data_IF_975073450662
#
_entry.id   IF_975073450662
#
_cell.length_a   1.000
_cell.length_b   1.000
_cell.length_c   1.000
_cell.angle_alpha   90.00
_cell.angle_beta   90.00
_cell.angle_gamma   90.00
#
_symmetry.space_group_name_H-M   'P 1'
#
loop_
_entity.id
_entity.type
_entity.pdbx_description
1 polymer ?
#
# COMPACT_ATOMS: atom_id res chain seq x y z
N UNK A 1 -9.91 -17.87 19.76
CA UNK A 1 -8.73 -17.31 21.08
C UNK A 1 -8.22 -15.82 20.08
N UNK A 2 -8.10 -15.18 20.95
CA UNK A 2 -7.63 -13.65 20.70
C UNK A 2 -6.02 -14.15 19.75
N UNK A 3 -5.38 -13.14 19.54
CA UNK A 3 -4.47 -12.95 19.46
C UNK A 3 -3.69 -11.60 19.24
N UNK A 4 -3.00 -11.60 20.87
CA UNK A 4 -2.94 -10.63 21.41
C UNK A 4 -1.61 -9.79 20.64
N UNK A 5 -1.20 -8.81 20.82
CA UNK A 5 0.43 -7.99 20.78
C UNK A 5 1.03 -9.26 21.16
N UNK A 6 2.60 -9.21 21.48
CA UNK A 6 3.53 -9.97 21.97
C UNK A 6 4.23 -8.97 22.61
N UNK A 7 5.16 -9.00 23.67
CA UNK A 7 5.85 -8.53 24.60
C UNK A 7 7.50 -9.78 25.14
N UNK A 8 8.70 -8.49 24.64
CA UNK A 8 9.29 -9.81 25.80
C UNK A 8 9.77 -8.85 27.11
N UNK A 9 9.86 -9.56 28.20
CA UNK A 9 10.36 -8.83 29.44
C UNK A 9 11.01 -10.22 30.16
N UNK A 10 12.35 -9.11 30.94
CA UNK A 10 13.87 -9.32 30.71
C UNK A 10 13.06 -9.92 32.54
N UNK A 11 14.14 -11.06 33.02
CA UNK A 11 13.71 -11.60 34.30
C UNK A 11 13.91 -10.38 35.77
N UNK A 12 14.20 -9.10 35.06
CA UNK A 12 13.97 -8.20 36.39
C UNK A 12 12.92 -7.08 35.76
N UNK A 13 11.72 -7.78 34.97
CA UNK A 13 10.38 -7.18 35.04
C UNK A 13 10.27 -6.38 33.54
N UNK A 14 11.79 -6.11 33.02
CA UNK A 14 11.75 -4.70 32.39
C UNK A 14 11.37 -5.48 30.51
N UNK A 15 9.99 -4.45 30.06
CA UNK A 15 10.11 -4.69 28.60
C UNK A 15 11.29 -4.12 28.00
N UNK A 16 11.33 -5.30 27.14
CA UNK A 16 13.27 -5.12 26.08
C UNK A 16 12.54 -5.90 24.89
N UNK A 17 11.11 -6.07 24.44
CA UNK A 17 10.85 -6.17 22.91
C UNK A 17 9.27 -6.82 22.73
N UNK A 18 9.09 -6.22 21.74
CA UNK A 18 7.15 -6.20 21.52
C UNK A 18 7.17 -6.26 19.62
N UNK A 19 6.15 -7.25 19.41
CA UNK A 19 5.87 -7.29 18.17
C UNK A 19 4.28 -6.92 18.08
N UNK A 20 3.58 -5.79 17.51
CA UNK A 20 2.29 -5.87 16.90
C UNK A 20 1.50 -6.79 16.13
N UNK A 21 0.52 -6.85 16.48
CA UNK A 21 -0.46 -8.09 15.95
C UNK A 21 -1.96 -7.55 15.63
N UNK A 22 -2.59 -7.40 14.22
CA UNK A 22 -3.66 -7.23 14.29
C UNK A 22 -4.67 -8.06 13.59
N UNK A 23 -5.61 -8.84 13.73
CA UNK A 23 -6.08 -9.67 13.49
C UNK A 23 -7.47 -9.49 11.96
N UNK A 24 -6.96 -10.04 10.85
CA UNK A 24 -7.84 -9.62 9.86
C UNK A 24 -8.75 -11.03 9.87
N UNK A 25 -10.17 -10.96 9.26
CA UNK A 25 -10.84 -11.93 9.20
C UNK A 25 -10.85 -12.09 7.53
N UNK A 26 -10.00 -13.92 6.66
CA UNK A 26 -9.85 -13.42 5.73
C UNK A 26 -10.51 -14.73 5.25
N UNK A 27 -10.77 -15.49 3.67
CA UNK A 27 -11.30 -16.44 3.18
C UNK A 27 -10.88 -16.92 1.87
N UNK A 28 -10.27 -18.04 2.40
CA UNK A 28 -9.77 -18.99 1.08
C UNK A 28 -10.87 -19.64 0.40
N UNK A 29 -11.27 -19.28 -0.72
CA UNK A 29 -12.23 -19.86 -1.28
C UNK A 29 -13.99 -20.34 -0.67
N UNK A 30 -14.01 -19.28 0.26
CA UNK A 30 -15.03 -18.99 1.27
C UNK A 30 -15.10 -19.99 2.19
N UNK A 31 -13.56 -20.21 2.21
CA UNK A 31 -13.21 -20.94 4.03
C UNK A 31 -12.92 -20.17 4.72
N UNK A 32 -13.61 -19.99 5.97
CA UNK A 32 -13.49 -18.41 6.86
C UNK A 32 -11.30 -18.89 7.75
N UNK A 33 -10.87 -17.51 7.25
CA UNK A 33 -9.34 -17.66 7.48
C UNK A 33 -9.31 -16.70 8.97
N UNK A 34 -8.29 -17.00 9.90
CA UNK A 34 -7.80 -15.64 10.64
C UNK A 34 -6.17 -15.32 9.97
N UNK A 35 -6.15 -13.97 9.50
CA UNK A 35 -4.49 -13.39 9.46
C UNK A 35 -3.67 -12.68 10.38
N UNK A 36 -2.81 -13.06 10.74
CA UNK A 36 -2.15 -12.16 11.95
C UNK A 36 -1.41 -10.89 11.28
N UNK A 37 -1.73 -9.76 10.66
CA UNK A 37 -0.79 -8.93 10.16
C UNK A 37 0.29 -8.07 11.40
N UNK A 38 1.31 -8.91 11.09
CA UNK A 38 2.49 -8.65 12.13
C UNK A 38 3.16 -7.30 11.72
N UNK A 39 3.06 -6.45 12.69
CA UNK A 39 3.82 -5.07 12.66
C UNK A 39 4.82 -4.81 13.49
N UNK A 40 5.23 -3.72 13.21
CA UNK A 40 6.51 -2.92 14.47
C UNK A 40 6.96 -3.44 15.51
N UNK A 41 7.78 -4.80 14.85
CA UNK A 41 8.28 -5.62 15.66
C UNK A 41 9.77 -4.65 16.23
N UNK A 42 10.10 -4.76 17.24
CA UNK A 42 11.33 -4.09 18.01
C UNK A 42 11.70 -4.64 19.16
N UNK A 43 13.09 -4.50 19.41
CA UNK A 43 13.98 -5.42 20.67
C UNK A 43 14.80 -3.88 21.20
N UNK A 44 15.22 -3.74 22.13
CA UNK A 44 15.95 -3.16 22.90
C UNK A 44 17.56 -4.14 22.94
N UNK A 45 18.35 -2.98 22.23
CA UNK A 45 19.08 -4.14 21.84
C UNK A 45 20.24 -4.05 22.72
N UNK A 46 20.50 -3.59 23.52
CA UNK A 46 21.39 -3.41 24.68
C UNK A 46 20.95 -4.03 26.13
N UNK A 47 19.57 -4.16 26.08
CA UNK A 47 19.51 -5.39 27.05
C UNK A 47 19.10 -6.72 26.47
N UNK A 48 18.99 -6.85 25.31
CA UNK A 48 18.44 -8.42 24.57
C UNK A 48 19.99 -8.81 23.62
N UNK A 49 19.96 -10.25 24.41
CA UNK A 49 20.65 -10.97 22.98
C UNK A 49 20.06 -10.84 21.70
N UNK A 50 20.90 -11.36 20.52
CA UNK A 50 21.27 -11.05 19.36
C UNK A 50 20.20 -12.03 18.74
N UNK A 51 19.67 -12.35 19.26
CA UNK A 51 18.39 -13.75 18.97
C UNK A 51 16.91 -13.01 19.36
N UNK A 52 16.79 -12.13 19.95
CA UNK A 52 14.85 -11.91 20.83
C UNK A 52 14.36 -11.81 20.07
N UNK A 53 14.78 -10.76 19.01
CA UNK A 53 13.64 -10.65 17.85
C UNK A 53 13.35 -11.74 17.07
N UNK A 54 14.33 -13.33 16.90
CA UNK A 54 13.93 -13.65 16.12
C UNK A 54 13.25 -14.89 17.04
N UNK A 55 13.32 -14.81 18.33
CA UNK A 55 12.50 -15.83 19.58
C UNK A 55 10.95 -15.11 19.74
N UNK A 56 10.74 -13.68 20.03
CA UNK A 56 9.86 -12.79 19.44
C UNK A 56 8.91 -13.49 18.64
N UNK A 57 9.49 -13.16 17.12
CA UNK A 57 8.81 -13.55 15.83
C UNK A 57 8.28 -14.92 15.94
N UNK A 58 9.17 -15.96 16.25
CA UNK A 58 8.83 -17.40 16.32
C UNK A 58 7.65 -17.40 17.04
N UNK A 59 7.41 -16.85 18.47
CA UNK A 59 6.57 -16.98 19.23
C UNK A 59 4.95 -16.35 18.45
N UNK A 60 5.27 -15.63 17.63
CA UNK A 60 4.07 -14.82 17.13
C UNK A 60 3.33 -15.56 15.86
N UNK A 61 4.76 -16.37 15.07
CA UNK A 61 4.27 -16.94 14.23
C UNK A 61 3.35 -18.66 14.61
N UNK A 62 4.15 -19.24 15.68
CA UNK A 62 3.64 -20.40 16.72
C UNK A 62 2.47 -20.29 16.86
N UNK A 63 1.70 -19.23 16.80
CA UNK A 63 -0.14 -18.78 17.05
C UNK A 63 -1.07 -19.67 16.26
N UNK A 64 -2.25 -19.48 17.00
CA UNK A 64 -3.22 -20.23 16.42
C UNK A 64 -3.96 -19.89 15.00
N UNK A 65 -3.13 -18.87 14.29
CA UNK A 65 -3.85 -18.09 13.09
C UNK A 65 -3.42 -18.79 12.37
N UNK A 66 -4.13 -19.14 10.87
CA UNK A 66 -3.79 -19.48 10.00
C UNK A 66 -3.01 -18.71 9.33
N UNK A 67 -2.57 -17.26 9.01
CA UNK A 67 -2.12 -17.21 8.01
C UNK A 67 -1.06 -16.00 8.97
N UNK A 68 0.42 -15.58 8.63
CA UNK A 68 0.61 -14.51 9.49
C UNK A 68 1.16 -13.41 8.18
N UNK A 69 1.35 -12.83 8.14
CA UNK A 69 1.59 -11.34 6.89
C UNK A 69 1.93 -10.07 7.33
N UNK A 70 3.29 -9.70 7.27
CA UNK A 70 3.90 -8.03 6.75
C UNK A 70 4.37 -7.75 5.30
N UNK A 71 3.98 -5.92 5.12
CA UNK A 71 4.43 -5.96 4.09
C UNK A 71 5.16 -4.99 4.17
N UNK A 72 5.84 -4.55 5.56
CA UNK A 72 6.83 -3.78 5.76
C UNK A 72 8.22 -3.84 6.13
N UNK A 73 8.30 -5.31 5.76
CA UNK A 73 9.38 -6.01 6.34
C UNK A 73 11.26 -5.08 6.31
N UNK A 74 11.52 -4.86 7.02
CA UNK A 74 13.10 -4.70 6.81
C UNK A 74 14.53 -5.27 6.25
N UNK A 75 15.66 -5.52 5.65
CA UNK A 75 16.26 -6.78 5.46
C UNK A 75 16.84 -7.69 6.87
N UNK A 76 16.86 -6.93 7.71
CA UNK A 76 16.88 -7.78 9.40
C UNK A 76 15.57 -8.83 9.44
N UNK A 77 14.59 -7.87 9.22
CA UNK A 77 13.19 -8.65 9.56
C UNK A 77 13.22 -9.88 8.56
N UNK A 78 13.04 -9.50 7.40
CA UNK A 78 13.34 -10.44 5.58
C UNK A 78 13.82 -11.81 6.31
N UNK A 79 15.08 -11.49 6.59
CA UNK A 79 15.75 -12.42 7.61
C UNK A 79 15.47 -13.55 8.36
N UNK A 80 14.98 -12.80 9.68
CA UNK A 80 14.23 -13.48 10.53
C UNK A 80 12.83 -14.47 9.88
N UNK A 81 12.13 -14.09 9.11
CA UNK A 81 11.12 -14.35 9.18
C UNK A 81 11.40 -15.86 8.02
N UNK A 82 12.57 -15.53 6.95
CA UNK A 82 12.84 -16.36 6.32
C UNK A 82 13.37 -18.14 7.11
N UNK A 83 14.50 -17.66 8.16
CA UNK A 83 14.69 -18.24 8.96
C UNK A 83 13.87 -19.24 9.82
N UNK A 84 12.42 -18.68 10.21
CA UNK A 84 11.38 -19.23 10.14
C UNK A 84 10.46 -19.92 9.55
N UNK A 85 11.07 -20.07 8.39
CA UNK A 85 9.88 -20.84 6.65
C UNK A 85 8.74 -19.78 6.22
N UNK A 86 9.36 -18.64 6.65
CA UNK A 86 8.62 -17.39 6.00
C UNK A 86 8.72 -17.31 4.21
N UNK A 87 7.54 -17.51 3.40
CA UNK A 87 7.60 -17.10 2.37
C UNK A 87 7.62 -15.19 1.74
N UNK A 88 8.94 -14.93 1.23
CA UNK A 88 8.70 -13.40 0.25
C UNK A 88 8.09 -13.91 -0.72
N UNK A 89 7.33 -12.81 -0.48
CA UNK A 89 6.61 -11.95 -2.05
C UNK A 89 7.22 -11.03 -2.73
N UNK A 90 8.12 -11.05 -3.87
CA UNK A 90 8.90 -10.14 -4.55
C UNK A 90 7.48 -9.34 -5.10
N UNK A 91 6.82 -10.00 -5.97
CA UNK A 91 5.84 -9.34 -6.66
C UNK A 91 4.56 -8.79 -5.92
N UNK A 92 4.98 -8.62 -4.65
CA UNK A 92 3.96 -7.64 -3.61
C UNK A 92 5.16 -6.76 -2.65
N UNK A 93 6.37 -7.01 -2.86
CA UNK A 93 7.34 -6.09 -2.26
C UNK A 93 7.67 -4.96 -3.00
N UNK A 94 7.33 -4.85 -4.22
CA UNK A 94 7.49 -3.44 -4.82
C UNK A 94 6.75 -2.25 -4.81
N UNK A 95 7.69 -1.27 -4.58
CA UNK A 95 6.30 0.32 -5.20
C UNK A 95 7.14 0.72 -6.35
N UNK A 96 5.52 0.99 -7.06
CA UNK A 96 5.94 1.67 -8.27
C UNK A 96 5.96 3.10 -8.05
N UNK A 97 6.43 3.90 -9.02
CA UNK A 97 6.44 5.22 -8.44
C UNK A 97 6.09 5.73 -10.04
N UNK A 98 5.53 6.79 -10.10
CA UNK A 98 4.82 7.97 -11.58
C UNK A 98 5.63 9.06 -11.41
N UNK A 99 6.42 9.67 -11.73
CA UNK A 99 6.78 10.81 -11.75
C UNK A 99 5.46 11.57 -12.83
N UNK A 100 4.61 12.93 -12.20
CA UNK A 100 3.54 13.80 -12.65
C UNK A 100 4.38 14.92 -13.69
N UNK A 101 5.28 15.51 -11.87
CA UNK A 101 5.51 16.87 -12.46
C UNK A 101 7.15 16.89 -12.19
N UNK A 102 7.91 16.38 -13.04
CA UNK A 102 9.40 16.40 -12.93
C UNK A 102 10.28 17.76 -12.13
N UNK A 103 9.66 18.66 -12.49
CA UNK A 103 10.02 20.18 -11.78
C UNK A 103 9.89 20.33 -10.10
N UNK A 104 8.53 19.84 -10.05
CA UNK A 104 8.30 19.46 -8.39
C UNK A 104 8.50 18.58 -7.94
N UNK A 105 8.64 17.14 -8.65
CA UNK A 105 9.35 16.03 -7.87
C UNK A 105 10.87 16.30 -8.06
N UNK A 106 11.67 17.02 -8.54
CA UNK A 106 13.07 17.37 -8.14
C UNK A 106 13.11 18.17 -6.52
N UNK A 107 12.57 19.48 -6.66
CA UNK A 107 12.62 20.18 -5.62
C UNK A 107 11.42 19.21 -4.18
N UNK A 108 11.09 18.38 -4.52
CA UNK A 108 10.16 17.39 -2.96
C UNK A 108 11.84 16.68 -2.49
N UNK A 109 12.31 16.03 -3.75
CA UNK A 109 13.45 15.28 -3.06
C UNK A 109 14.54 15.98 -2.66
N UNK A 110 14.99 17.44 -3.37
CA UNK A 110 16.25 18.35 -3.14
C UNK A 110 15.44 18.44 -1.95
N UNK A 111 13.85 19.44 -1.28
CA UNK A 111 13.43 19.89 0.02
C UNK A 111 14.19 19.38 0.97
N UNK A 112 13.66 17.90 0.93
CA UNK A 112 14.48 17.05 2.08
C UNK A 112 15.29 17.04 2.42
N UNK A 113 16.34 17.57 1.86
CA UNK A 113 17.71 17.71 2.19
C UNK A 113 18.47 19.18 2.30
N UNK A 114 17.16 20.39 1.79
CA UNK A 114 17.93 21.96 2.12
C UNK A 114 15.94 22.42 2.21
N UNK A 115 16.19 22.78 3.04
CA UNK A 115 14.71 23.43 3.27
C UNK A 115 14.70 25.24 2.53
N UNK A 116 15.93 25.66 2.35
CA UNK A 116 15.33 26.49 1.68
C UNK A 116 14.74 26.59 0.43
N UNK A 117 15.21 25.54 -0.64
CA UNK A 117 14.42 25.31 -2.15
C UNK A 117 13.04 25.24 -1.47
N UNK A 118 12.03 24.85 -0.62
CA UNK A 118 10.47 24.97 -0.38
C UNK A 118 10.15 26.33 -0.84
N UNK A 119 11.27 27.71 -0.88
CA UNK A 119 10.68 28.96 -1.91
C UNK A 119 10.46 28.90 -2.99
N UNK A 120 11.12 28.27 -3.73
CA UNK A 120 11.05 28.00 -5.30
C UNK A 120 10.06 27.20 -5.88
N UNK A 121 9.14 26.53 -5.11
CA UNK A 121 8.20 25.64 -5.58
C UNK A 121 6.88 26.72 -6.53
N UNK A 122 6.46 27.78 -6.07
CA UNK A 122 5.63 29.12 -6.96
C UNK A 122 6.42 28.80 -8.24
N UNK A 123 7.69 29.13 -8.29
CA UNK A 123 8.51 29.31 -9.50
C UNK A 123 8.63 28.03 -10.67
N UNK A 124 8.56 26.92 -9.99
CA UNK A 124 9.03 25.21 -10.18
C UNK A 124 7.62 24.80 -10.98
N UNK A 125 6.17 25.40 -9.88
CA UNK A 125 5.01 25.42 -10.70
C UNK A 125 4.55 25.57 -12.01
N UNK A 126 5.17 27.17 -12.65
CA UNK A 126 5.21 28.12 -13.65
C UNK A 126 5.91 27.05 -14.37
N UNK A 127 7.50 27.02 -14.51
CA UNK A 127 8.30 25.89 -15.19
C UNK A 127 7.44 24.34 -15.74
N UNK A 128 6.76 23.89 -14.45
CA UNK A 128 6.09 22.65 -14.68
C UNK A 128 4.71 22.70 -15.83
N UNK A 129 3.88 23.75 -15.47
CA UNK A 129 3.40 23.68 -16.25
C UNK A 129 3.45 24.02 -18.28
N UNK A 130 4.30 24.71 -18.35
CA UNK A 130 5.05 24.86 -19.62
C UNK A 130 5.96 23.89 -20.18
N UNK A 131 6.72 22.77 -18.96
CA UNK A 131 7.35 21.65 -19.38
C UNK A 131 6.03 20.97 -19.86
N UNK A 132 5.10 20.62 -19.07
CA UNK A 132 3.79 19.79 -18.81
C UNK A 132 2.87 19.90 -20.26
N UNK A 133 3.01 20.98 -21.10
CA UNK A 133 2.34 21.41 -22.26
C UNK A 133 2.79 21.13 -23.55
N UNK A 134 4.58 21.16 -23.87
CA UNK A 134 5.40 20.75 -24.40
C UNK A 134 5.46 19.42 -24.52
N UNK A 135 5.08 18.63 -23.18
CA UNK A 135 5.67 17.07 -23.10
C UNK A 135 4.71 16.20 -23.87
N UNK A 136 3.22 16.61 -23.69
CA UNK A 136 1.74 15.47 -24.24
C UNK A 136 2.08 15.30 -25.89
N UNK A 137 3.01 15.92 -26.33
CA UNK A 137 3.03 15.10 -27.74
C UNK A 137 4.59 13.89 -27.91
N UNK A 138 5.17 14.02 -26.79
CA UNK A 138 6.84 13.43 -27.14
C UNK A 138 6.03 11.77 -26.07
N UNK A 139 6.15 10.94 -26.87
CA UNK A 139 6.06 9.40 -26.14
C UNK A 139 6.73 9.20 -25.31
N UNK A 140 8.16 9.75 -25.62
CA UNK A 140 9.36 9.10 -24.53
C UNK A 140 9.46 9.82 -23.27
N UNK A 141 8.69 11.20 -23.15
CA UNK A 141 8.49 11.61 -21.28
C UNK A 141 7.81 10.53 -21.04
N UNK A 142 8.71 10.60 -19.19
CA UNK A 142 7.55 10.38 -18.15
C UNK A 142 6.75 10.64 -17.49
N UNK A 143 6.55 11.88 -18.13
CA UNK A 143 5.57 12.52 -17.55
C UNK A 143 4.07 12.97 -18.32
N UNK A 144 3.81 12.13 -19.99
CA UNK A 144 3.27 12.13 -21.07
C UNK A 144 2.27 10.74 -19.98
N UNK A 145 0.67 11.35 -20.00
CA UNK A 145 -0.39 10.20 -19.82
C UNK A 145 -1.24 10.10 -20.99
N UNK A 146 -1.69 8.65 -21.06
CA UNK A 146 -2.47 8.02 -21.80
C UNK A 146 -3.72 9.12 -22.57
N UNK A 147 -3.85 8.72 -23.58
CA UNK A 147 -4.78 10.13 -24.25
C UNK A 147 -6.15 9.46 -24.08
N UNK A 148 -6.48 8.43 -23.59
CA UNK A 148 -8.02 7.51 -23.59
C UNK A 148 -9.01 7.63 -22.82
N UNK A 149 -8.89 8.75 -22.24
CA UNK A 149 -9.54 9.09 -20.79
C UNK A 149 -11.10 9.28 -21.12
N UNK A 150 -11.32 9.39 -21.92
CA UNK A 150 -12.63 9.59 -22.79
C UNK A 150 -13.80 8.32 -22.39
N UNK A 151 -13.27 7.14 -21.59
CA UNK A 151 -13.71 6.22 -21.48
C UNK A 151 -14.57 6.31 -20.14
N UNK A 152 -13.74 6.81 -18.79
CA UNK A 152 -13.80 6.47 -17.50
C UNK A 152 -13.99 8.41 -16.47
N UNK A 153 -15.14 7.81 -15.61
CA UNK A 153 -15.32 9.21 -15.12
C UNK A 153 -14.81 8.71 -13.76
N UNK A 154 -14.31 9.64 -13.11
CA UNK A 154 -13.68 9.94 -11.81
C UNK A 154 -14.54 11.06 -11.05
N UNK A 155 -15.19 10.51 -9.42
CA UNK A 155 -15.78 11.46 -8.84
C UNK A 155 -15.22 10.97 -7.29
N UNK A 156 -15.35 11.62 -6.34
CA UNK A 156 -14.87 11.76 -4.59
C UNK A 156 -16.11 10.97 -4.81
N UNK A 157 -15.74 9.70 -3.89
CA UNK A 157 -16.67 9.12 -3.13
C UNK A 157 -16.78 8.78 -1.82
N UNK A 158 -17.60 8.63 -1.08
CA UNK A 158 -17.65 7.83 0.95
C UNK A 158 -17.23 6.64 1.30
N UNK A 159 -16.57 6.91 1.89
CA UNK A 159 -16.06 5.56 2.40
C UNK A 159 -17.21 4.26 2.61
N UNK A 160 -18.42 4.14 2.59
CA UNK A 160 -19.27 3.18 2.60
C UNK A 160 -19.43 2.65 1.10
N UNK A 161 -19.26 3.93 0.24
CA UNK A 161 -19.41 3.70 -1.04
C UNK A 161 -17.75 2.74 -1.35
N UNK A 162 -16.77 3.13 -0.71
CA UNK A 162 -15.54 2.58 -1.26
C UNK A 162 -15.93 1.03 -0.81
N UNK A 163 -16.06 0.90 -0.09
CA UNK A 163 -16.75 -0.26 0.76
C UNK A 163 -17.15 -1.79 0.12
N UNK A 164 -18.41 -1.04 -0.84
CA UNK A 164 -19.03 -1.54 -1.81
C UNK A 164 -18.10 -1.98 -3.30
N UNK A 165 -17.84 -1.02 -3.49
CA UNK A 165 -16.58 -1.20 -4.67
C UNK A 165 -15.41 -1.99 -4.33
N UNK A 166 -15.04 -2.45 -3.15
CA UNK A 166 -13.49 -2.79 -2.24
C UNK A 166 -14.30 -4.38 -2.69
N UNK A 167 -15.44 -4.64 -1.71
CA UNK A 167 -16.06 -5.98 -1.99
C UNK A 167 -16.11 -6.82 -3.39
N UNK A 168 -16.33 -5.51 -3.98
CA UNK A 168 -17.07 -6.05 -5.85
C UNK A 168 -15.69 -6.49 -6.34
N UNK A 169 -14.77 -5.76 -6.25
CA UNK A 169 -13.31 -5.65 -6.31
C UNK A 169 -12.22 -7.22 -6.18
N UNK A 170 -12.37 -7.23 -4.99
CA UNK A 170 -11.73 -8.51 -4.40
C UNK A 170 -12.21 -9.44 -4.40
N UNK A 171 -13.68 -9.29 -4.44
CA UNK A 171 -14.24 -11.33 -4.95
C UNK A 171 -13.56 -11.99 -5.74
N UNK A 172 -12.99 -11.77 -6.86
CA UNK A 172 -12.48 -12.88 -7.79
C UNK A 172 -11.29 -13.14 -7.21
N UNK A 173 -10.27 -12.97 -6.24
CA UNK A 173 -9.57 -13.60 -5.39
C UNK A 173 -9.65 -14.79 -4.31
N UNK A 174 -8.67 -15.79 -4.67
CA UNK A 174 -9.43 -17.10 -4.08
C UNK A 174 -9.06 -16.69 -2.14
N UNK A 175 -7.84 -16.30 -1.81
CA UNK A 175 -7.39 -15.74 -0.69
C UNK A 175 -7.80 -13.91 -0.35
N UNK A 176 -8.59 -14.03 0.08
CA UNK A 176 -9.14 -12.29 0.15
C UNK A 176 -10.11 -11.79 1.25
N UNK A 177 -9.98 -10.49 2.00
CA UNK A 177 -10.90 -9.69 3.46
C UNK A 177 -12.31 -10.65 3.19
N UNK A 178 -12.58 -10.86 4.50
CA UNK A 178 -13.99 -11.45 4.30
C UNK A 178 -14.52 -10.75 5.42
N UNK A 179 -14.41 -8.99 5.04
CA UNK A 179 -15.09 -8.02 6.05
C UNK A 179 -16.66 -7.67 5.51
N UNK A 180 -17.58 -7.20 6.29
CA UNK A 180 -18.50 -6.81 6.15
C UNK A 180 -18.48 -5.26 5.70
N UNK A 181 -19.10 -4.40 4.86
CA UNK A 181 -18.98 -3.22 4.09
C UNK A 181 -18.99 -2.54 5.36
N UNK A 182 -19.55 -2.06 6.50
CA UNK A 182 -18.83 -1.27 7.83
C UNK A 182 -17.91 -1.19 8.38
N UNK A 183 -17.31 -2.50 8.34
CA UNK A 183 -15.99 -2.57 8.89
C UNK A 183 -15.02 -2.38 7.62
N UNK A 184 -14.87 -2.19 6.46
CA UNK A 184 -13.99 -2.00 5.65
C UNK A 184 -14.13 -0.08 5.64
N UNK A 185 -15.34 0.32 5.37
CA UNK A 185 -15.98 1.94 5.56
C UNK A 185 -14.82 2.13 7.01
N UNK A 186 -15.09 1.27 7.97
CA UNK A 186 -14.51 2.06 9.53
C UNK A 186 -12.96 1.57 9.08
N UNK A 187 -12.46 1.07 8.74
CA UNK A 187 -10.61 1.07 8.24
C UNK A 187 -10.45 1.85 7.57
N UNK A 188 -11.12 2.67 6.36
CA UNK A 188 -11.38 3.23 5.21
C UNK A 188 -11.03 4.94 5.93
N UNK A 189 -11.71 4.79 7.10
CA UNK A 189 -12.11 5.95 7.72
C UNK A 189 -10.97 6.36 8.51
N UNK A 190 -10.52 5.47 9.68
CA UNK A 190 -9.23 5.17 10.25
C UNK A 190 -7.78 5.90 9.48
N UNK A 191 -8.04 5.27 8.34
CA UNK A 191 -6.81 5.17 6.81
C UNK A 191 -6.81 6.63 6.79
N UNK A 192 -7.99 7.36 6.73
CA UNK A 192 -8.07 8.62 6.15
C UNK A 192 -6.82 10.05 7.40
N UNK A 193 -6.80 9.10 8.49
CA UNK A 193 -6.25 10.20 9.47
C UNK A 193 -4.69 10.02 9.31
N UNK A 194 -3.90 10.51 8.56
CA UNK A 194 -2.60 10.57 7.97
C UNK A 194 -2.23 12.12 7.66
N UNK A 195 -2.11 13.02 8.32
CA UNK A 195 -1.92 14.29 8.50
C UNK A 195 -0.47 14.53 7.65
N UNK A 196 0.37 13.62 7.88
CA UNK A 196 1.77 13.70 7.40
C UNK A 196 2.08 13.58 6.00
N UNK A 197 0.65 13.05 5.31
CA UNK A 197 0.98 12.49 4.10
C UNK A 197 -0.43 13.47 3.24
N UNK A 198 -0.62 14.32 3.93
CA UNK A 198 -1.44 15.49 3.36
C UNK A 198 -3.22 14.98 3.53
N UNK A 199 -4.07 15.46 2.65
CA UNK A 199 -5.43 14.88 2.31
C UNK A 199 -5.87 13.80 2.10
N UNK A 200 -6.46 12.91 2.38
CA UNK A 200 -7.12 11.71 2.48
C UNK A 200 -8.35 12.01 1.26
N UNK A 201 -8.17 11.28 -0.07
CA UNK A 201 -8.70 11.33 -1.18
C UNK A 201 -9.25 10.06 -1.39
N UNK A 202 -10.66 9.45 -1.62
CA UNK A 202 -11.11 8.28 -2.18
C UNK A 202 -12.00 8.53 -2.98
N UNK A 203 -11.40 8.26 -4.42
CA UNK A 203 -12.10 8.62 -5.91
C UNK A 203 -12.53 6.99 -6.46
N UNK A 204 -13.60 6.98 -6.84
CA UNK A 204 -14.57 5.92 -8.30
C UNK A 204 -13.84 6.01 -9.00
N UNK A 205 -13.96 5.24 -9.74
CA UNK A 205 -13.83 5.09 -11.36
C UNK A 205 -14.86 4.58 -11.88
N UNK A 206 -15.45 4.89 -12.91
CA UNK A 206 -17.05 5.19 -13.62
C UNK A 206 -16.99 4.79 -15.10
N UNK A 207 -17.40 3.36 -15.70
CA UNK A 207 -17.52 3.66 -17.21
C UNK A 207 -18.55 4.22 -17.27
N UNK A 208 -18.77 4.30 -18.79
CA UNK A 208 -19.88 5.31 -19.36
C UNK A 208 -21.44 4.81 -19.55
N UNK A 209 -21.49 3.78 -18.56
CA UNK A 209 -23.17 3.21 -17.43
C UNK A 209 -22.76 3.91 -16.31
N UNK A 210 -22.22 4.62 -15.93
CA UNK A 210 -22.35 4.51 -14.12
C UNK A 210 -22.15 3.40 -13.46
N UNK A 211 -21.66 2.68 -14.05
CA UNK A 211 -21.12 1.17 -12.98
C UNK A 211 -19.78 1.60 -12.96
N UNK A 212 -19.50 0.96 -11.60
CA UNK A 212 -18.45 1.51 -11.07
C UNK A 212 -17.33 0.45 -11.43
N UNK A 213 -16.31 0.73 -11.78
CA UNK A 213 -14.57 -0.90 -12.92
C UNK A 213 -13.54 -0.62 -11.51
N UNK A 214 -13.87 0.58 -10.97
CA UNK A 214 -12.45 0.66 -9.60
C UNK A 214 -12.68 1.61 -8.84
N UNK A 215 -11.55 1.91 -7.66
CA UNK A 215 -11.29 3.07 -7.00
C UNK A 215 -10.15 2.91 -6.89
N UNK A 216 -9.93 4.25 -5.71
CA UNK A 216 -8.49 4.32 -5.58
C UNK A 216 -8.62 5.11 -4.34
N UNK A 217 -7.72 5.04 -2.85
CA UNK A 217 -7.78 6.04 -1.91
C UNK A 217 -6.01 5.95 -2.18
N UNK A 218 -5.93 7.32 -1.71
CA UNK A 218 -4.72 7.98 -1.26
C UNK A 218 -4.60 9.03 -0.29
N UNK A 219 -3.33 9.54 -0.23
CA UNK A 219 -3.25 10.97 0.35
C UNK A 219 -2.30 11.94 -0.73
N UNK A 220 -2.78 13.07 -0.40
CA UNK A 220 -2.16 14.02 -1.18
C UNK A 220 -1.83 15.35 -1.01
N UNK A 221 -1.04 16.06 -0.94
CA UNK A 221 -0.61 17.54 -0.73
C UNK A 221 0.11 17.61 -1.98
N UNK A 222 -0.76 19.70 -2.47
CA UNK A 222 -0.34 20.05 -4.00
C UNK A 222 1.29 19.87 -3.68
N UNK A 223 2.14 19.73 -4.40
CA UNK A 223 3.36 20.21 -5.35
C UNK A 223 4.35 18.70 -4.20
N UNK A 224 3.85 17.57 -3.36
CA UNK A 224 4.41 16.35 -2.84
C UNK A 224 4.04 15.10 -3.53
N UNK A 225 4.30 14.22 -3.24
CA UNK A 225 3.87 12.66 -3.23
C UNK A 225 2.59 12.11 -3.13
N UNK A 226 2.13 11.76 -4.09
CA UNK A 226 0.59 11.19 -4.07
C UNK A 226 0.82 10.12 -3.31
N UNK A 227 0.32 9.59 -2.34
CA UNK A 227 0.75 8.19 -2.06
C UNK A 227 -0.74 7.52 -1.96
N UNK A 228 -0.84 6.24 -2.48
CA UNK A 228 -1.90 5.52 -2.95
C UNK A 228 -1.58 4.03 -1.93
N UNK A 229 -2.59 4.28 -0.95
CA UNK A 229 -3.21 3.40 0.10
C UNK A 229 -3.87 2.14 -0.57
N UNK A 230 -4.47 2.44 -1.46
CA UNK A 230 -5.41 1.45 -1.94
C UNK A 230 -5.74 1.60 -3.22
N UNK A 231 -5.45 0.54 -4.00
CA UNK A 231 -5.83 0.78 -6.07
C UNK A 231 -6.87 -0.52 -6.10
N UNK A 232 -8.01 -0.42 -6.60
CA UNK A 232 -8.92 -1.56 -6.30
C UNK A 232 -9.35 -1.36 -8.21
N UNK A 233 -9.51 -2.82 -8.77
CA UNK A 233 -10.23 -2.83 -10.47
C UNK A 233 -10.63 -4.32 -10.69
N UNK A 234 -11.82 -3.80 -11.09
CA UNK A 234 -12.49 -5.60 -12.02
C UNK A 234 -11.59 -5.75 -12.68
N UNK A 235 -11.37 -7.37 -12.83
CA UNK A 235 -10.28 -8.18 -13.91
C UNK A 235 -10.79 -7.27 -15.20
N UNK A 236 -9.69 -6.83 -15.80
CA UNK A 236 -9.31 -6.05 -16.94
C UNK A 236 -9.58 -4.50 -17.21
N UNK A 237 -9.90 -3.96 -15.96
CA UNK A 237 -10.14 -2.44 -15.82
C UNK A 237 -8.49 -1.94 -15.23
N UNK A 238 -7.67 -3.05 -14.46
CA UNK A 238 -6.65 -2.28 -14.09
C UNK A 238 -5.62 -1.19 -14.71
N UNK A 239 -5.78 -1.31 -16.09
CA UNK A 239 -5.18 0.18 -17.39
C UNK A 239 -5.74 1.43 -16.81
N UNK A 240 -7.14 1.14 -17.14
CA UNK A 240 -8.20 2.84 -16.81
C UNK A 240 -7.76 2.75 -15.81
N UNK A 241 -8.23 2.23 -14.71
CA UNK A 241 -8.55 2.60 -13.19
C UNK A 241 -7.00 2.89 -13.10
N UNK A 242 -5.72 2.47 -13.49
CA UNK A 242 -4.35 3.27 -12.96
C UNK A 242 -4.14 4.59 -13.76
N UNK A 243 -5.00 4.69 -14.87
CA UNK A 243 -4.59 6.26 -15.72
C UNK A 243 -5.09 7.05 -14.87
N UNK A 244 -6.54 6.65 -14.45
CA UNK A 244 -7.75 7.67 -14.18
C UNK A 244 -7.42 7.88 -12.68
N UNK A 245 -6.41 7.20 -11.74
CA UNK A 245 -6.03 7.95 -10.25
C UNK A 245 -4.83 8.43 -10.68
N UNK A 246 -3.71 8.26 -11.79
CA UNK A 246 -2.63 9.32 -12.16
C UNK A 246 -3.00 10.57 -12.68
N UNK A 247 -4.25 10.54 -13.43
CA UNK A 247 -4.59 12.22 -13.58
C UNK A 247 -5.41 12.75 -12.08
N UNK A 248 -6.23 11.99 -11.74
CA UNK A 248 -6.94 12.77 -10.50
C UNK A 248 -6.15 13.69 -9.69
N UNK A 249 -4.97 12.55 -9.25
CA UNK A 249 -3.02 12.84 -8.02
C UNK A 249 -2.75 14.34 -9.29
N UNK A 250 -2.62 14.22 -10.64
CA UNK A 250 -2.26 15.08 -11.28
C UNK A 250 -2.89 16.38 -10.92
N UNK A 251 -4.23 16.32 -11.45
CA UNK A 251 -5.35 17.67 -11.22
C UNK A 251 -5.31 18.30 -9.86
N UNK A 252 -4.75 17.43 -8.85
CA UNK A 252 -4.52 17.55 -7.06
C UNK A 252 -2.94 18.23 -6.94
N UNK A 253 -2.35 18.63 -8.02
CA UNK A 253 -1.16 18.79 -7.96
C UNK A 253 0.28 18.34 -7.48
N UNK A 254 -0.15 16.43 -7.43
CA UNK A 254 1.20 15.86 -7.29
C UNK A 254 2.13 16.18 -7.97
N UNK A 255 3.22 16.36 -7.57
CA UNK A 255 4.57 15.63 -7.84
C UNK A 255 5.12 14.49 -8.68
N UNK A 256 4.58 13.50 -7.73
CA UNK A 256 5.05 12.04 -8.05
C UNK A 256 3.81 11.39 -7.21
N UNK A 257 3.58 10.14 -7.87
CA UNK A 257 2.49 9.26 -8.01
C UNK A 257 3.13 7.49 -7.27
N UNK A 258 3.12 7.19 -6.24
CA UNK A 258 3.73 5.99 -5.49
C UNK A 258 2.18 5.07 -5.18
N UNK A 259 2.71 4.02 -4.85
CA UNK A 259 1.52 3.19 -4.57
C UNK A 259 2.69 1.71 -4.25
N UNK A 260 1.76 0.85 -3.28
CA UNK A 260 2.28 -0.50 -3.15
C UNK A 260 2.01 -1.61 -4.62
N UNK A 261 2.58 -2.48 -4.87
CA UNK A 261 2.51 -3.54 -6.50
C UNK A 261 1.04 -4.04 -5.65
N UNK A 262 0.46 -4.61 -6.64
CA UNK A 262 -0.71 -5.60 -6.13
C UNK A 262 -0.13 -6.03 -7.70
N UNK A 263 0.07 -7.61 -7.89
CA UNK A 263 0.25 -8.46 -8.73
C UNK A 263 -0.93 -8.57 -9.68
N UNK A 264 -2.31 -8.13 -9.40
CA UNK A 264 -3.42 -7.93 -10.57
C UNK A 264 -2.91 -6.90 -11.45
N UNK A 265 -2.28 -5.95 -11.01
CA UNK A 265 -1.87 -4.68 -11.86
C UNK A 265 -0.43 -4.72 -12.92
N UNK A 266 0.18 -5.50 -12.52
CA UNK A 266 1.76 -5.25 -13.07
C UNK A 266 1.54 -5.67 -14.34
N UNK A 267 0.98 -5.57 -15.66
CA UNK A 267 0.57 -6.01 -16.85
C UNK A 267 0.12 -4.69 -17.34
N UNK A 268 -0.75 -3.88 -16.37
CA UNK A 268 -1.01 -2.62 -16.81
C UNK A 268 -0.10 -2.05 -16.59
N UNK A 269 0.92 -1.92 -15.19
CA UNK A 269 1.87 -1.34 -15.42
C UNK A 269 3.22 -1.30 -15.83
N UNK A 270 3.53 -2.39 -16.78
CA UNK A 270 4.39 -2.59 -17.57
C UNK A 270 4.49 -1.64 -18.84
N UNK A 271 3.52 -1.01 -19.37
CA UNK A 271 3.59 -0.39 -20.52
C UNK A 271 3.88 1.32 -20.40
N UNK A 272 3.51 1.78 -19.08
CA UNK A 272 3.15 3.34 -18.44
C UNK A 272 4.03 3.60 -18.00
N UNK A 273 5.61 3.40 -18.32
CA UNK A 273 6.54 4.10 -17.69
C UNK A 273 6.75 4.83 -16.24
N UNK A 274 6.44 3.64 -15.35
CA UNK A 274 6.63 3.52 -14.05
C UNK A 274 7.91 3.04 -13.72
N UNK A 275 8.18 3.46 -12.59
CA UNK A 275 9.84 2.90 -11.69
C UNK A 275 9.39 2.01 -10.71
N UNK A 276 9.87 0.92 -10.61
CA UNK A 276 9.62 -0.08 -9.36
C UNK A 276 10.48 -0.08 -8.64
N UNK A 277 10.26 0.69 -7.24
CA UNK A 277 11.58 0.05 -6.26
C UNK A 277 11.27 -0.34 -4.86
N UNK A 278 12.18 -1.55 -4.40
CA UNK A 278 11.87 -2.13 -2.96
C UNK A 278 12.52 -1.13 -1.95
N UNK A 279 11.24 -1.06 -0.78
CA UNK A 279 11.56 -0.21 -0.21
C UNK A 279 10.91 -1.15 1.52
N UNK A 280 10.32 -2.09 1.48
CA UNK A 280 10.26 -2.89 2.53
C UNK A 280 9.63 -4.32 1.89
N UNK A 281 10.04 -5.68 2.86
CA UNK A 281 9.45 -7.19 1.90
C UNK A 281 8.18 -6.88 2.29
N UNK A 282 7.48 -7.63 1.73
CA UNK A 282 6.54 -8.65 2.03
C UNK A 282 6.20 -10.19 2.28
N UNK A 283 5.92 -10.44 3.55
CA UNK A 283 6.19 -12.17 3.63
C UNK A 283 5.06 -12.83 4.29
N UNK A 284 4.45 -13.86 4.00
CA UNK A 284 3.69 -14.73 4.64
C UNK A 284 4.29 -16.10 5.24
N UNK A 285 3.72 -16.12 6.22
CA UNK A 285 4.05 -17.50 6.93
C UNK A 285 2.72 -18.31 7.34
N UNK A 286 2.68 -19.33 6.60
CA UNK A 286 1.42 -20.39 7.45
C UNK A 286 1.87 -21.77 6.83
N UNK A 287 0.94 -22.94 7.74
CA UNK A 287 1.66 -24.17 7.90
C UNK A 287 0.56 -25.01 6.75
N UNK A 288 0.04 -24.28 6.29
CA UNK A 288 -1.18 -24.98 4.62
C UNK A 288 -0.25 -23.85 3.70
N UNK A 289 -0.18 -25.19 3.11
CA UNK A 289 0.48 -24.68 1.59
C UNK A 289 -0.39 -24.16 0.79
N UNK A 290 -1.38 -24.28 0.45
CA UNK A 290 -2.67 -24.31 -0.34
C UNK A 290 -2.45 -22.42 -0.20
N UNK A 291 -2.66 -22.18 0.88
CA UNK A 291 -2.45 -20.33 1.50
C UNK A 291 -0.98 -19.98 0.54
N UNK A 292 -0.22 -20.56 1.13
CA UNK A 292 1.12 -19.89 0.26
C UNK A 292 0.94 -20.09 -1.23
N UNK A 293 0.46 -21.18 -1.89
CA UNK A 293 0.26 -20.60 -3.01
C UNK A 293 -0.31 -19.39 -4.00
N UNK A 294 -1.51 -19.57 -3.03
CA UNK A 294 -2.38 -18.58 -3.56
C UNK A 294 -1.50 -17.22 -3.60
N UNK A 295 -0.91 -16.98 -2.10
CA UNK A 295 0.06 -15.87 -2.08
C UNK A 295 0.71 -15.96 -2.93
N UNK A 296 1.76 -17.15 -3.56
CA UNK A 296 2.85 -16.96 -4.72
C UNK A 296 2.04 -16.97 -5.91
N UNK A 297 1.21 -17.48 -6.35
CA UNK A 297 0.41 -17.10 -7.69
C UNK A 297 -0.10 -15.71 -7.50
N UNK A 298 0.05 -14.82 -7.16
CA UNK A 298 -0.51 -13.94 -7.02
C UNK A 298 -2.38 -13.54 -6.90
N UNK A 299 -2.88 -14.92 -6.78
CA UNK A 299 -4.25 -15.43 -6.58
C UNK A 299 -4.76 -14.73 -5.12
N UNK A 300 -4.38 -13.67 -4.26
CA UNK A 300 -4.40 -12.79 -2.90
C UNK A 300 -4.79 -11.94 -3.09
N UNK A 301 -5.48 -10.83 -2.02
CA UNK A 301 -5.16 -9.61 -1.59
C UNK A 301 -4.78 -9.22 -0.45
N UNK A 302 -3.87 -9.23 -0.64
CA UNK A 302 -2.72 -8.98 0.82
C UNK A 302 -2.15 -7.47 1.14
N UNK A 303 -2.52 -6.41 0.37
CA UNK A 303 -1.89 -4.84 0.56
C UNK A 303 -2.90 -3.97 0.83
N UNK A 304 -2.57 -2.60 1.07
CA UNK A 304 -3.65 -1.49 0.64
C UNK A 304 -4.52 -1.76 2.55
N UNK A 305 -5.51 -1.91 2.36
CA UNK A 305 -6.23 -2.04 3.87
C UNK A 305 -5.60 -3.41 4.47
N UNK A 306 -5.32 -5.02 3.63
CA UNK A 306 -5.37 -6.03 4.30
C UNK A 306 -4.34 -5.78 4.34
N UNK A 307 -2.87 -4.86 4.36
CA UNK A 307 -1.70 -4.10 4.83
C UNK A 307 -1.43 -4.06 6.14
N UNK A 308 -0.01 -3.28 6.44
CA UNK A 308 0.44 -2.37 7.16
C UNK A 308 0.01 -0.67 6.90
N UNK A 309 0.24 -0.56 6.11
CA UNK A 309 0.00 0.45 5.48
C UNK A 309 -0.96 2.00 5.57
N UNK A 310 -2.21 1.14 6.01
CA UNK A 310 -3.41 1.96 6.78
C UNK A 310 -3.32 2.27 8.23
N UNK A 311 -2.14 1.62 9.06
CA UNK A 311 -2.11 1.86 10.49
C UNK A 311 -1.37 2.93 10.74
N UNK A 312 -2.20 3.46 12.10
CA UNK A 312 -1.50 5.25 12.33
C UNK A 312 0.21 4.67 12.60
N UNK A 313 0.16 3.65 13.24
CA UNK A 313 1.87 3.31 13.73
C UNK A 313 2.70 3.52 12.22
N UNK A 314 2.42 3.27 11.27
CA UNK A 314 3.29 3.08 9.28
C UNK A 314 2.78 4.39 9.23
N UNK A 315 3.75 5.69 9.25
CA UNK A 315 3.69 7.04 8.88
C UNK A 315 3.01 8.19 9.32
N UNK A 316 2.22 7.82 10.85
CA UNK A 316 1.20 8.78 11.43
C UNK A 316 2.25 9.51 12.52
N UNK A 317 3.37 9.03 12.66
CA UNK A 317 4.09 9.83 13.57
C UNK A 317 4.84 10.62 13.18
N UNK A 318 4.78 12.19 13.37
CA UNK A 318 6.14 13.11 12.94
C UNK A 318 4.84 14.04 14.13
#
# INVERSE_FOLDING_TARGET
PELPSLVHVEDDGALSGFIGRHVLAMTLDDRPLRMALCSSIMVDAERTGPLSGAKLLKAALEGPQDLSFTDTASDVSLRMWRGLGGLALPQHSLDWVRIVDPAMALLDGAGCRLSFLSHLKPLARMAGRRVRSRVQTDPLRWAAFPNDQKAVTTRTIEPEEFADIFGTCTRHFSLRPAWPAEETARLARQAMTKPAYGEAVIVGMFDRRQTAIGASFYHVRPGSTARVLQLLALPGQEGPVLDAVLVDAAARGASLVRGRMQPAFMNAMLGRRLALVNTGSSIVHSRDEALLEKARSGDAFLNGLAGEQWSRMIGGAS
#
